data_IF_949821101600
#
_entry.id   IF_949821101600
#
_cell.length_a   1.000
_cell.length_b   1.000
_cell.length_c   1.000
_cell.angle_alpha   90.00
_cell.angle_beta   90.00
_cell.angle_gamma   90.00
#
_symmetry.space_group_name_H-M   'P 1'
#
loop_
_entity.id
_entity.type
_entity.pdbx_description
1 polymer ?
#
# COMPACT_ATOMS: atom_id res chain seq x y z
N UNK A 1 14.58 12.78 -11.29
CA UNK A 1 15.59 12.71 -10.88
C UNK A 1 15.97 11.27 -10.43
N UNK A 2 14.96 10.25 -9.84
CA UNK A 2 14.95 9.06 -10.14
C UNK A 2 15.13 7.88 -11.36
N UNK A 3 14.45 8.37 -12.22
CA UNK A 3 14.70 7.60 -13.19
C UNK A 3 16.11 7.66 -13.67
N UNK A 4 16.42 8.89 -13.87
CA UNK A 4 18.05 9.15 -14.19
C UNK A 4 19.46 8.42 -13.50
N UNK A 5 18.72 8.38 -12.09
CA UNK A 5 19.83 7.73 -11.04
C UNK A 5 19.57 6.24 -11.42
N UNK A 6 18.46 5.55 -11.32
CA UNK A 6 18.66 4.21 -11.64
C UNK A 6 19.02 4.22 -13.47
N UNK A 7 19.16 4.89 -14.17
CA UNK A 7 19.63 4.49 -15.71
C UNK A 7 20.66 4.44 -15.21
N UNK A 8 21.25 5.78 -14.82
CA UNK A 8 23.09 5.37 -14.39
C UNK A 8 23.59 4.96 -13.74
N UNK A 9 22.59 4.08 -12.76
CA UNK A 9 23.29 3.00 -11.57
C UNK A 9 23.96 2.05 -12.53
N UNK A 10 22.76 1.34 -13.35
CA UNK A 10 23.14 0.29 -14.32
C UNK A 10 23.96 0.59 -15.38
N UNK A 11 24.38 1.69 -15.92
CA UNK A 11 25.63 2.19 -16.79
C UNK A 11 26.86 1.97 -16.26
N UNK A 12 26.71 2.06 -14.67
CA UNK A 12 27.85 2.50 -13.97
C UNK A 12 29.02 1.20 -13.62
N UNK A 13 30.05 1.34 -13.92
CA UNK A 13 30.98 0.03 -13.77
C UNK A 13 31.84 0.50 -12.32
N UNK A 14 31.75 2.29 -11.83
CA UNK A 14 32.49 2.34 -10.81
C UNK A 14 31.35 2.14 -9.59
N UNK A 15 32.25 1.43 -8.67
CA UNK A 15 31.94 1.24 -7.51
C UNK A 15 31.13 2.54 -6.70
N UNK A 16 32.31 3.66 -6.60
CA UNK A 16 32.60 4.72 -6.14
C UNK A 16 30.86 5.90 -6.71
N UNK A 17 30.97 5.57 -8.06
CA UNK A 17 29.20 6.43 -8.79
C UNK A 17 28.40 5.47 -8.73
N UNK A 18 28.19 4.00 -8.45
CA UNK A 18 26.58 3.37 -7.31
C UNK A 18 26.69 3.90 -6.49
N UNK A 19 27.59 3.70 -5.70
CA UNK A 19 27.77 4.22 -3.88
C UNK A 19 26.68 5.80 -4.19
N UNK A 20 26.98 6.76 -4.67
CA UNK A 20 26.47 7.80 -5.15
C UNK A 20 24.84 7.65 -5.50
N UNK A 21 24.66 6.65 -7.04
CA UNK A 21 23.06 6.79 -7.32
C UNK A 21 22.47 6.24 -6.48
N UNK A 22 22.92 5.07 -5.67
CA UNK A 22 22.06 4.84 -4.78
C UNK A 22 22.01 5.87 -3.59
N UNK A 23 22.78 6.81 -2.91
CA UNK A 23 22.56 7.52 -2.01
C UNK A 23 21.27 8.67 -2.75
N UNK A 24 21.70 8.80 -3.95
CA UNK A 24 20.42 9.97 -4.45
C UNK A 24 19.37 9.65 -4.54
N UNK A 25 19.41 8.34 -5.07
CA UNK A 25 17.44 7.50 -5.43
C UNK A 25 17.30 7.50 -3.93
N UNK A 26 18.09 6.78 -3.02
CA UNK A 26 17.23 6.78 -1.38
C UNK A 26 16.63 7.81 -0.90
N UNK A 27 17.68 9.45 -1.08
CA UNK A 27 17.14 10.97 -1.02
C UNK A 27 16.33 11.13 -1.66
N UNK A 28 15.51 10.83 -2.67
CA UNK A 28 14.48 11.17 -3.58
C UNK A 28 13.47 10.40 -3.29
N UNK A 29 13.92 8.98 -2.94
CA UNK A 29 12.59 8.44 -2.41
C UNK A 29 11.85 8.81 -1.14
N UNK A 30 12.78 9.25 -0.10
CA UNK A 30 12.67 9.62 0.92
C UNK A 30 12.06 11.44 0.80
N UNK A 31 12.03 12.24 -0.10
CA UNK A 31 11.53 13.69 -0.48
C UNK A 31 10.16 12.95 -1.30
N UNK A 32 10.44 12.38 -2.16
CA UNK A 32 8.97 12.14 -2.41
C UNK A 32 8.06 11.59 -1.24
N UNK A 33 8.38 10.86 -0.30
CA UNK A 33 7.67 10.42 0.39
C UNK A 33 7.25 11.26 1.50
N UNK A 34 8.11 11.99 1.75
CA UNK A 34 7.52 13.53 2.49
C UNK A 34 7.02 14.47 2.34
N UNK A 35 6.95 14.62 1.08
CA UNK A 35 5.59 15.30 -0.35
C UNK A 35 4.15 14.86 -0.39
N UNK A 36 4.18 13.27 -0.30
CA UNK A 36 2.95 12.54 -0.50
C UNK A 36 2.31 12.24 1.30
N UNK A 37 3.37 12.30 1.94
CA UNK A 37 2.99 12.26 3.99
C UNK A 37 2.01 13.85 3.79
N UNK A 38 2.94 14.60 3.34
CA UNK A 38 2.56 16.34 3.98
C UNK A 38 1.27 16.43 3.07
N UNK A 39 1.01 15.79 1.69
CA UNK A 39 -0.27 16.10 1.30
C UNK A 39 -1.18 15.62 1.49
N UNK A 40 -1.10 14.05 2.04
CA UNK A 40 -2.31 13.25 2.32
C UNK A 40 -2.45 13.33 4.17
N UNK A 41 -1.71 14.09 4.65
CA UNK A 41 -2.37 14.85 5.88
C UNK A 41 -2.55 16.18 5.88
N UNK A 42 -2.53 17.04 4.72
CA UNK A 42 -3.25 18.47 4.50
C UNK A 42 -4.48 18.16 3.99
N UNK A 43 -4.31 16.78 2.89
CA UNK A 43 -6.31 16.47 2.58
C UNK A 43 -6.96 16.06 3.79
N UNK A 44 -6.34 15.02 4.54
CA UNK A 44 -7.43 14.69 6.07
C UNK A 44 -7.38 15.45 6.66
N UNK A 45 -6.22 16.65 7.20
CA UNK A 45 -6.70 17.99 7.66
C UNK A 45 -7.85 18.91 7.44
N UNK A 46 -8.21 19.09 6.13
CA UNK A 46 -8.73 20.19 5.81
C UNK A 46 -10.36 19.24 5.74
N UNK A 47 -10.56 18.15 5.82
CA UNK A 47 -11.92 17.29 5.87
C UNK A 47 -11.94 17.04 4.53
N UNK A 48 -11.22 16.92 3.65
CA UNK A 48 -11.31 17.23 2.35
C UNK A 48 -11.14 15.64 1.52
N UNK A 49 -10.71 14.59 2.36
CA UNK A 49 -10.17 13.91 1.86
C UNK A 49 -11.53 12.84 2.08
N UNK A 50 -11.85 12.70 0.89
CA UNK A 50 -13.37 11.26 0.96
C UNK A 50 -12.60 9.52 1.33
N UNK A 51 -13.76 8.56 1.46
CA UNK A 51 -13.98 7.44 1.54
C UNK A 51 -14.06 7.01 0.11
N UNK A 52 -13.37 6.22 -0.34
CA UNK A 52 -13.69 5.83 -1.38
C UNK A 52 -13.98 4.06 -1.10
N UNK A 53 -15.35 3.70 -0.94
CA UNK A 53 -15.82 2.39 -0.55
C UNK A 53 -16.15 1.29 -1.97
N UNK A 54 -15.18 0.65 -2.30
CA UNK A 54 -15.26 -0.01 -3.01
C UNK A 54 -15.44 -1.68 -2.45
N UNK A 55 -15.78 -2.52 -2.97
CA UNK A 55 -16.17 -4.08 -3.03
C UNK A 55 -14.37 -4.80 -3.06
N UNK A 56 -13.94 -5.45 -1.90
CA UNK A 56 -12.22 -6.01 -2.07
C UNK A 56 -12.60 -7.29 -0.76
N UNK A 57 -11.29 -7.73 -1.42
CA UNK A 57 -11.76 -9.11 -0.16
C UNK A 57 -10.15 -8.89 0.82
N UNK A 58 -10.65 -8.99 1.70
CA UNK A 58 -9.42 -8.43 2.89
C UNK A 58 -8.06 -9.49 3.14
N UNK A 59 -8.38 -10.75 2.45
CA UNK A 59 -7.19 -11.75 2.53
C UNK A 59 -5.92 -11.62 1.55
N UNK A 60 -7.14 -10.85 0.51
CA UNK A 60 -5.82 -10.90 -0.62
C UNK A 60 -4.59 -9.53 -0.12
N UNK A 61 -5.62 -8.64 0.44
CA UNK A 61 -5.01 -6.86 0.75
C UNK A 61 -3.78 -7.46 1.77
N UNK A 62 -3.89 -8.05 2.86
CA UNK A 62 -3.45 -8.26 3.82
C UNK A 62 -1.96 -9.33 3.16
N UNK A 63 -2.47 -10.20 2.39
CA UNK A 63 -1.51 -10.85 2.05
C UNK A 63 -0.41 -10.38 0.77
N UNK A 64 -0.91 -9.49 -0.07
CA UNK A 64 -0.08 -8.54 -0.39
C UNK A 64 0.91 -7.51 0.00
N UNK A 65 0.49 -7.04 1.47
CA UNK A 65 1.24 -6.31 2.18
C UNK A 65 2.26 -7.47 2.57
N UNK A 66 2.04 -8.49 3.71
CA UNK A 66 2.51 -9.19 4.02
C UNK A 66 4.13 -9.55 2.67
N UNK A 67 3.76 -10.01 1.81
CA UNK A 67 4.98 -9.73 0.29
C UNK A 67 5.60 -9.03 0.16
N UNK A 68 4.81 -7.64 0.47
CA UNK A 68 5.79 -6.42 0.15
C UNK A 68 7.04 -6.28 1.45
N UNK A 69 6.18 -6.79 2.93
CA UNK A 69 7.30 -6.84 4.19
C UNK A 69 8.51 -8.07 4.09
N UNK A 70 7.78 -9.02 3.75
CA UNK A 70 8.84 -9.88 4.21
C UNK A 70 10.38 -9.88 3.53
N UNK A 71 10.25 -9.24 2.45
CA UNK A 71 11.71 -8.92 2.34
C UNK A 71 12.49 -7.72 2.98
N UNK A 72 11.65 -7.00 3.33
CA UNK A 72 12.49 -6.01 4.22
C UNK A 72 12.61 -6.62 5.66
N UNK A 73 11.74 -7.16 6.33
CA UNK A 73 12.02 -7.89 7.60
C UNK A 73 13.66 -8.60 7.35
N UNK A 74 13.40 -9.52 6.25
CA UNK A 74 14.70 -10.56 6.08
C UNK A 74 15.80 -9.70 5.99
N UNK A 75 15.68 -8.70 5.36
CA UNK A 75 17.09 -7.88 5.25
C UNK A 75 17.41 -7.80 6.36
N UNK A 76 16.55 -7.02 7.31
CA UNK A 76 17.04 -6.65 8.71
C UNK A 76 17.10 -7.62 9.70
N UNK A 77 17.60 -9.16 9.43
CA UNK A 77 17.63 -10.27 9.88
C UNK A 77 15.88 -10.75 10.99
N UNK A 78 14.54 -9.99 10.69
CA UNK A 78 13.53 -9.88 11.72
C UNK A 78 12.87 -10.88 10.92
N UNK A 79 11.68 -11.29 11.88
CA UNK A 79 10.81 -12.23 11.65
C UNK A 79 9.45 -11.68 11.46
N UNK A 80 9.00 -11.96 10.37
CA UNK A 80 7.49 -11.59 9.77
C UNK A 80 6.66 -12.54 10.14
N UNK A 81 5.66 -12.19 11.02
CA UNK A 81 4.55 -13.45 11.08
C UNK A 81 3.22 -12.68 11.04
N UNK A 82 2.57 -13.00 10.08
CA UNK A 82 1.15 -13.10 9.59
C UNK A 82 0.20 -13.81 9.64
N UNK A 83 -1.27 -13.91 10.71
CA UNK A 83 -2.38 -14.49 11.23
C UNK A 83 -3.22 -13.71 10.54
N UNK A 84 -3.93 -14.01 9.53
CA UNK A 84 -5.40 -13.82 8.30
C UNK A 84 -6.39 -14.56 9.13
N UNK A 85 -7.19 -14.17 9.80
CA UNK A 85 -8.23 -15.02 10.01
C UNK A 85 -9.35 -15.18 9.18
N UNK A 86 -9.73 -16.34 8.87
CA UNK A 86 -10.47 -17.20 7.37
C UNK A 86 -11.21 -16.29 6.62
N UNK A 87 -12.14 -15.85 7.52
CA UNK A 87 -13.62 -15.49 7.53
C UNK A 87 -13.13 -14.04 6.42
N UNK A 88 -11.86 -13.53 5.99
CA UNK A 88 -11.73 -12.14 5.67
C UNK A 88 -11.16 -12.89 4.33
N UNK A 89 -11.87 -14.05 3.80
CA UNK A 89 -11.71 -14.73 2.35
C UNK A 89 -12.77 -14.53 1.69
N UNK A 90 -13.79 -13.78 1.89
CA UNK A 90 -15.21 -12.91 1.56
C UNK A 90 -14.72 -12.23 0.79
N UNK A 91 -15.79 -11.24 0.78
CA UNK A 91 -15.85 -9.70 0.17
C UNK A 91 -16.37 -9.30 1.00
N UNK A 92 -15.70 -7.89 1.11
CA UNK A 92 -16.22 -6.88 2.00
C UNK A 92 -16.19 -5.16 1.30
N UNK A 93 -17.14 -4.44 2.24
CA UNK A 93 -17.46 -3.15 1.57
C UNK A 93 -16.13 -2.54 2.46
N UNK A 94 -15.29 -1.57 1.98
CA UNK A 94 -14.64 -0.49 2.94
C UNK A 94 -13.66 -0.03 1.28
N UNK A 95 -12.81 0.73 2.33
CA UNK A 95 -11.81 1.44 1.38
C UNK A 95 -10.58 1.15 1.46
N UNK A 96 -9.81 0.07 0.74
CA UNK A 96 -9.08 -0.96 0.62
C UNK A 96 -7.37 -0.18 0.90
N UNK A 97 -7.78 0.93 0.08
CA UNK A 97 -6.14 1.96 0.01
C UNK A 97 -5.72 2.51 0.82
N UNK A 98 -7.34 2.79 1.98
CA UNK A 98 -6.65 3.73 3.21
C UNK A 98 -6.23 2.49 3.73
N UNK A 99 -6.86 1.28 4.53
CA UNK A 99 -6.71 0.47 5.18
C UNK A 99 -5.09 -0.03 4.92
N UNK A 100 -4.70 -0.01 3.62
CA UNK A 100 -3.51 -0.60 3.60
C UNK A 100 -2.16 0.54 4.09
N UNK A 101 -2.48 1.88 3.77
CA UNK A 101 -1.87 2.91 4.05
C UNK A 101 -1.51 2.56 5.84
N UNK A 102 -2.72 2.56 6.71
CA UNK A 102 -2.68 2.15 7.75
C UNK A 102 -1.54 1.04 7.94
N UNK A 103 -2.09 -0.06 7.52
CA UNK A 103 -1.16 -1.13 7.80
C UNK A 103 0.54 -0.86 7.97
N UNK A 104 0.92 -0.11 6.48
CA UNK A 104 1.98 -0.01 6.05
C UNK A 104 2.78 0.99 6.42
N UNK A 105 2.20 2.01 7.29
CA UNK A 105 2.60 3.02 8.08
C UNK A 105 2.90 2.26 9.57
N UNK A 106 2.08 1.43 10.20
CA UNK A 106 2.48 0.49 11.55
C UNK A 106 3.37 -0.91 11.33
N UNK A 107 3.40 -1.24 9.98
CA UNK A 107 4.38 -2.53 10.04
C UNK A 107 5.86 -1.72 9.30
N UNK A 108 5.96 -0.59 9.00
CA UNK A 108 7.20 0.56 8.73
C UNK A 108 7.73 0.99 10.12
N UNK A 109 6.86 1.40 11.08
CA UNK A 109 7.24 1.68 12.24
C UNK A 109 8.22 0.65 13.00
N UNK A 110 7.25 -0.70 13.04
CA UNK A 110 7.42 -2.10 13.72
C UNK A 110 9.15 -2.47 12.90
N UNK A 111 9.01 -2.16 11.60
CA UNK A 111 10.41 -2.91 11.15
C UNK A 111 11.44 -1.55 11.64
N UNK A 112 11.40 -0.41 11.45
CA UNK A 112 12.18 0.26 12.10
C UNK A 112 12.41 0.32 13.39
N UNK A 113 11.77 0.38 14.09
CA UNK A 113 12.08 0.39 15.66
C UNK A 113 12.94 -0.84 16.38
N UNK A 114 11.91 -1.83 15.40
CA UNK A 114 12.76 -3.05 15.71
C UNK A 114 14.07 -3.67 15.44
N UNK A 115 15.23 -3.93 16.63
CA UNK A 115 16.35 -4.32 15.78
C UNK A 115 16.67 -5.75 15.82
N UNK A 116 16.13 -6.68 16.37
CA UNK A 116 16.06 -8.26 16.57
C UNK A 116 14.89 -8.76 17.22
N UNK A 117 14.49 -9.82 16.90
CA UNK A 117 13.76 -10.17 17.11
C UNK A 117 12.49 -10.76 16.24
N UNK A 118 11.14 -10.37 16.51
CA UNK A 118 10.20 -10.22 15.92
C UNK A 118 8.80 -9.60 15.66
N UNK A 119 8.17 -9.45 14.40
CA UNK A 119 6.93 -8.39 13.84
C UNK A 119 5.82 -9.55 13.95
N UNK A 120 4.51 -9.12 14.45
CA UNK A 120 3.31 -9.64 14.18
C UNK A 120 2.52 -9.20 13.45
N UNK A 121 1.74 -9.45 12.71
CA UNK A 121 0.52 -8.36 11.57
C UNK A 121 -0.60 -9.87 12.05
N UNK A 122 -1.60 -9.53 13.13
CA UNK A 122 -2.66 -9.83 13.09
C UNK A 122 -3.73 -9.26 12.61
N UNK A 123 -4.60 -10.36 12.14
CA UNK A 123 -5.99 -9.71 11.26
C UNK A 123 -7.30 -10.36 11.89
N UNK A 124 -8.05 -10.03 12.11
CA UNK A 124 -9.14 -10.71 12.79
C UNK A 124 -10.67 -10.29 12.45
N UNK A 125 -12.00 -10.52 12.26
CA UNK A 125 -13.47 -10.71 12.06
C UNK A 125 -14.06 -10.75 13.11
N UNK A 126 -14.80 -9.74 13.52
CA UNK A 126 -15.86 -10.48 14.49
C UNK A 126 -17.43 -9.03 14.43
N UNK A 127 -18.19 -9.58 14.70
CA UNK A 127 -19.60 -8.40 14.93
C UNK A 127 -19.36 -7.49 13.77
N UNK A 128 -18.77 -7.95 12.28
CA UNK A 128 -18.65 -6.61 11.50
C UNK A 128 -17.68 -5.17 12.02
N UNK A 129 -16.51 -5.96 12.55
CA UNK A 129 -15.52 -5.22 13.01
C UNK A 129 -14.30 -6.16 12.35
N UNK A 130 -13.72 -5.08 12.09
CA UNK A 130 -12.26 -5.66 11.35
C UNK A 130 -11.02 -5.06 12.24
N UNK A 131 -10.21 -6.26 12.90
CA UNK A 131 -9.30 -5.81 14.09
C UNK A 131 -7.87 -6.29 13.51
N UNK A 132 -7.20 -4.86 13.60
CA UNK A 132 -5.84 -5.53 13.03
C UNK A 132 -5.13 -5.01 14.38
N UNK A 133 -3.97 -5.62 14.32
CA UNK A 133 -2.73 -5.48 15.23
C UNK A 133 -1.61 -5.83 14.64
N UNK A 134 -0.68 -4.63 15.39
CA UNK A 134 0.78 -5.17 14.85
C UNK A 134 1.30 -4.56 15.91
N UNK A 135 2.30 -5.63 16.20
CA UNK A 135 2.82 -5.87 17.53
C UNK A 135 4.89 -6.54 17.04
N UNK A 136 5.55 -5.69 17.92
CA UNK A 136 6.84 -6.03 17.34
C UNK A 136 7.54 -5.92 18.94
N UNK A 137 9.10 -6.63 18.77
CA UNK A 137 9.75 -6.95 20.07
C UNK A 137 11.04 -5.85 20.17
N UNK A 138 10.62 -4.67 19.25
CA UNK A 138 11.36 -3.28 19.67
C UNK A 138 11.94 -2.71 20.80
N UNK A 139 12.12 -1.57 20.81
CA UNK A 139 12.62 -1.06 21.92
C UNK A 139 11.45 -0.18 23.06
N UNK A 140 10.00 -0.12 22.42
CA UNK A 140 8.88 -0.08 23.02
C UNK A 140 9.13 1.45 23.34
N UNK A 141 7.79 2.01 23.99
CA UNK A 141 7.72 3.55 24.40
C UNK A 141 7.30 3.40 26.40
N UNK A 142 7.99 4.83 26.48
CA UNK A 142 7.09 4.80 28.18
C UNK A 142 5.51 5.22 28.23
N UNK A 143 5.21 5.19 28.94
CA UNK A 143 3.63 5.15 29.32
C UNK A 143 2.98 6.92 28.71
N UNK A 144 3.93 7.71 29.05
CA UNK A 144 3.70 9.42 29.18
C UNK A 144 3.91 9.60 27.96
N UNK A 145 4.68 8.86 26.87
CA UNK A 145 5.04 8.91 25.16
C UNK A 145 3.61 8.35 24.65
N UNK A 146 2.30 7.17 25.00
CA UNK A 146 1.54 6.52 24.16
C UNK A 146 0.98 7.81 23.61
N UNK A 147 0.12 8.79 24.49
CA UNK A 147 -0.43 9.80 23.54
C UNK A 147 0.49 10.93 22.99
N UNK A 148 1.60 11.12 23.11
CA UNK A 148 2.38 11.57 22.07
C UNK A 148 2.69 11.93 20.93
N UNK A 149 2.65 10.17 20.88
CA UNK A 149 2.97 9.70 19.29
C UNK A 149 1.81 10.08 18.31
N UNK A 150 1.27 10.16 18.52
CA UNK A 150 -0.24 10.71 17.65
C UNK A 150 -0.47 11.85 17.30
N UNK A 151 0.69 12.68 17.99
CA UNK A 151 0.72 14.26 17.96
C UNK A 151 1.81 14.59 16.44
N UNK A 152 0.99 15.59 16.01
CA UNK A 152 2.17 15.69 14.69
C UNK A 152 3.29 15.96 15.09
N UNK A 153 4.30 15.93 13.92
CA UNK A 153 5.83 16.44 14.31
C UNK A 153 6.40 15.76 15.34
N UNK A 154 5.56 14.71 16.00
CA UNK A 154 6.05 14.09 17.33
C UNK A 154 7.33 13.16 17.09
N UNK A 155 8.57 13.61 17.66
CA UNK A 155 9.71 12.61 17.84
C UNK A 155 10.25 11.64 18.58
N UNK A 156 10.14 10.79 19.51
CA UNK A 156 10.68 10.49 20.90
C UNK A 156 11.84 10.41 20.92
N UNK A 157 11.97 11.24 22.12
CA UNK A 157 13.60 10.61 22.46
C UNK A 157 14.42 9.16 22.02
N UNK A 158 15.67 9.27 21.55
CA UNK A 158 15.91 8.22 21.25
C UNK A 158 15.90 7.67 20.04
N UNK A 159 15.02 8.32 19.37
CA UNK A 159 14.64 8.12 17.67
C UNK A 159 15.37 9.15 16.59
N UNK A 160 16.18 9.75 17.50
CA UNK A 160 17.18 10.41 16.80
C UNK A 160 18.65 9.71 15.71
N UNK A 161 18.51 10.07 14.16
CA UNK A 161 18.85 9.01 13.40
C UNK A 161 18.46 8.36 12.28
N UNK A 162 16.80 7.92 13.18
CA UNK A 162 15.93 7.19 12.36
C UNK A 162 15.23 8.12 11.44
N UNK A 163 14.69 7.70 10.82
CA UNK A 163 14.30 8.31 9.18
C UNK A 163 13.17 8.63 9.62
N UNK A 164 12.31 9.78 9.28
CA UNK A 164 10.70 9.70 9.37
C UNK A 164 10.38 11.32 9.85
N UNK A 165 9.12 12.29 9.68
CA UNK A 165 9.31 13.39 10.09
C UNK A 165 7.96 13.25 11.51
N UNK A 166 7.70 12.07 11.79
CA UNK A 166 6.74 12.07 12.98
C UNK A 166 5.28 12.38 12.47
N UNK A 167 4.97 12.16 11.04
CA UNK A 167 3.70 12.47 10.61
C UNK A 167 3.16 11.14 10.12
N UNK A 168 3.52 9.85 10.27
CA UNK A 168 2.99 8.81 10.01
C UNK A 168 1.89 8.13 10.99
N UNK A 169 2.12 8.01 12.37
CA UNK A 169 1.22 7.98 13.42
C UNK A 169 0.12 8.71 13.13
N UNK A 170 -0.04 10.39 13.14
CA UNK A 170 -0.44 11.02 13.33
C UNK A 170 -1.53 10.82 12.42
N UNK A 171 -1.17 10.85 11.10
CA UNK A 171 -1.54 10.03 9.31
C UNK A 171 -2.35 8.81 9.84
N UNK A 172 -2.05 7.89 10.84
CA UNK A 172 -2.64 6.92 11.41
C UNK A 172 -4.20 6.91 11.58
N UNK A 173 -3.74 7.81 13.00
CA UNK A 173 -5.00 8.46 13.80
C UNK A 173 -5.93 8.87 12.83
N UNK A 174 -6.04 9.92 11.94
CA UNK A 174 -6.82 10.91 10.98
C UNK A 174 -7.52 9.63 9.65
N UNK A 175 -6.78 8.54 9.27
CA UNK A 175 -7.33 7.26 8.31
C UNK A 175 -8.26 6.94 9.44
N UNK A 176 -7.53 6.29 10.78
CA UNK A 176 -8.58 5.22 11.49
C UNK A 176 -10.04 6.59 12.05
N UNK A 177 -9.87 7.28 12.32
CA UNK A 177 -11.23 8.87 12.70
C UNK A 177 -12.19 8.26 11.58
N UNK A 178 -11.60 8.87 9.66
CA UNK A 178 -12.26 8.99 8.83
C UNK A 178 -13.02 7.70 8.45
N UNK A 179 -12.31 6.37 8.78
CA UNK A 179 -13.10 4.96 8.49
C UNK A 179 -13.73 5.10 9.64
N UNK A 180 -13.67 5.51 10.79
CA UNK A 180 -15.11 5.68 11.90
C UNK A 180 -14.58 4.68 12.99
N UNK A 181 -13.42 4.70 12.91
CA UNK A 181 -12.99 3.75 13.49
C UNK A 181 -11.88 3.63 14.93
N UNK A 182 -10.99 3.09 15.49
CA UNK A 182 -10.57 3.32 16.83
C UNK A 182 -9.24 2.99 16.91
N UNK A 183 -8.11 3.53 17.42
CA UNK A 183 -7.18 2.87 17.54
C UNK A 183 -6.35 3.12 19.12
N UNK A 184 -5.66 1.92 19.53
CA UNK A 184 -5.37 1.77 20.64
C UNK A 184 -3.65 1.24 20.45
N UNK A 185 -2.89 1.51 21.98
CA UNK A 185 -1.25 1.49 22.07
C UNK A 185 -1.04 0.70 23.18
N UNK A 186 -0.43 -0.56 23.07
CA UNK A 186 0.11 -0.47 24.13
C UNK A 186 1.21 -0.72 24.12
N UNK A 187 2.28 -0.50 24.74
CA UNK A 187 3.91 -0.42 24.79
C UNK A 187 4.49 -0.51 26.28
N UNK A 188 5.15 -0.44 26.12
CA UNK A 188 6.64 -1.09 27.08
C UNK A 188 7.50 -1.03 26.89
N UNK A 189 8.46 -0.03 27.31
CA UNK A 189 10.11 -0.14 27.08
C UNK A 189 11.01 -1.48 27.62
N UNK A 190 11.42 -1.55 26.47
CA UNK A 190 12.40 -2.61 26.76
C UNK A 190 12.00 -3.98 25.87
N UNK A 191 10.26 -3.94 25.70
CA UNK A 191 9.66 -4.89 25.41
C UNK A 191 8.77 -5.27 24.10
N UNK A 192 8.45 -3.63 23.59
CA UNK A 192 8.31 -3.73 22.14
C UNK A 192 7.00 -2.90 22.29
N UNK A 193 5.97 -2.54 21.42
CA UNK A 193 4.63 -2.42 21.28
C UNK A 193 4.20 -3.64 20.30
N UNK A 194 2.45 -2.75 20.60
CA UNK A 194 1.26 -3.05 20.02
C UNK A 194 0.38 -1.92 19.52
N UNK A 195 0.08 -1.83 18.39
CA UNK A 195 -1.14 -1.18 17.91
C UNK A 195 -2.21 -2.25 17.28
N UNK A 196 -3.37 -1.37 17.98
CA UNK A 196 -4.78 -2.31 17.51
C UNK A 196 -5.47 -0.93 17.30
N UNK A 197 -5.91 -1.32 16.04
CA UNK A 197 -6.51 -0.71 15.09
C UNK A 197 -8.01 -1.75 14.48
N UNK A 198 -9.49 -1.00 15.01
CA UNK A 198 -10.64 -1.62 14.51
C UNK A 198 -11.30 -0.63 13.81
N UNK A 199 -11.83 -1.19 12.89
CA UNK A 199 -12.38 -0.64 11.83
C UNK A 199 -13.97 -1.44 11.66
N UNK A 200 -14.89 -0.70 11.39
CA UNK A 200 -16.11 -1.01 10.63
C UNK A 200 -15.71 -1.64 9.40
N UNK A 201 -16.39 -3.05 9.14
CA UNK A 201 -15.91 -3.86 7.96
C UNK A 201 -17.55 -4.04 7.67
N UNK A 202 -18.19 -4.19 6.50
CA UNK A 202 -19.60 -5.24 5.98
C UNK A 202 -19.30 -6.14 5.00
N UNK A 203 -19.57 -7.27 5.04
CA UNK A 203 -19.80 -8.21 4.35
C UNK A 203 -20.45 -7.67 3.19
N UNK A 204 -19.92 -8.01 1.65
CA UNK A 204 -21.63 -7.89 0.81
C UNK A 204 -21.91 -9.60 0.65
N UNK A 205 -23.62 -8.59 0.76
CA UNK A 205 -25.15 -9.26 0.28
C UNK A 205 -25.22 -10.02 1.95
N UNK A 206 -24.66 -9.54 3.10
CA UNK A 206 -25.89 -9.77 4.23
C UNK A 206 -26.71 -7.67 4.63
N UNK A 207 -27.90 -7.55 4.22
CA UNK A 207 -28.39 -6.86 4.44
C UNK A 207 -28.30 -6.18 5.74
N UNK A 208 -27.94 -4.84 5.61
CA UNK A 208 -27.54 -4.40 6.35
C UNK A 208 -28.85 -3.96 7.38
N UNK A 209 -28.92 -4.44 8.37
CA UNK A 209 -30.62 -4.21 9.40
C UNK A 209 -29.83 -2.71 9.87
N UNK A 210 -31.04 -1.89 9.51
CA UNK A 210 -30.46 -0.69 9.75
C UNK A 210 -31.00 0.11 11.32
N UNK A 211 -29.80 0.73 11.89
CA UNK A 211 -29.71 1.70 12.71
C UNK A 211 -28.95 2.71 12.99
N UNK A 212 -29.65 3.65 12.57
CA UNK A 212 -29.91 5.21 12.54
C UNK A 212 -28.67 5.45 10.88
N UNK A 213 -29.14 6.78 10.72
CA UNK A 213 -29.31 7.57 9.25
C UNK A 213 -27.63 8.02 9.17
N UNK A 214 -26.95 7.35 8.60
CA UNK A 214 -25.82 7.75 8.14
C UNK A 214 -25.79 9.12 6.83
N UNK A 215 -25.46 10.03 7.24
CA UNK A 215 -25.44 11.42 6.23
C UNK A 215 -24.06 10.88 5.17
N UNK A 216 -24.26 10.16 4.04
CA UNK A 216 -23.36 10.66 3.06
C UNK A 216 -24.01 9.86 2.30
N UNK A 217 -23.65 10.74 0.92
CA UNK A 217 -24.73 10.07 -0.54
C UNK A 217 -23.31 8.86 -0.83
N UNK A 218 -24.27 7.55 -0.74
CA UNK A 218 -24.23 6.20 -1.56
C UNK A 218 -24.35 6.87 -2.92
N UNK A 219 -23.66 6.62 -3.96
CA UNK A 219 -24.13 6.89 -5.09
C UNK A 219 -24.47 4.97 -5.34
N UNK A 220 -26.29 5.07 -5.53
CA UNK A 220 -26.72 4.19 -6.05
C UNK A 220 -26.38 3.80 -7.33
N UNK A 221 -25.54 2.18 -7.20
CA UNK A 221 -25.12 1.39 -8.64
C UNK A 221 -26.47 0.95 -9.01
N UNK A 222 -27.10 1.37 -10.24
CA UNK A 222 -28.35 1.33 -10.72
C UNK A 222 -28.21 -0.52 -11.10
N UNK A 223 -29.33 -1.40 -10.16
CA UNK A 223 -29.51 -2.41 -10.59
C UNK A 223 -29.86 -2.70 -11.93
N UNK A 224 -29.03 -3.50 -12.60
CA UNK A 224 -29.47 -3.54 -14.22
C UNK A 224 -28.40 -3.20 -14.91
N UNK A 225 -27.08 -3.91 -14.87
CA UNK A 225 -26.29 -3.92 -16.07
C UNK A 225 -26.25 -5.58 -16.51
N UNK A 226 -27.28 -6.14 -17.45
CA UNK A 226 -27.07 -7.46 -17.64
C UNK A 226 -25.82 -7.53 -18.72
N UNK A 227 -25.20 -8.74 -18.24
CA UNK A 227 -23.52 -9.15 -18.79
C UNK A 227 -24.61 -9.81 -20.16
N UNK A 228 -23.70 -9.49 -21.42
CA UNK A 228 -24.65 -10.52 -22.71
C UNK A 228 -24.04 -11.57 -22.44
N UNK A 229 -25.49 -12.40 -22.63
CA UNK A 229 -24.96 -13.99 -22.64
C UNK A 229 -24.30 -14.65 -23.99
N UNK A 230 -23.01 -15.38 -22.82
CA UNK A 230 -22.54 -16.09 -24.39
C UNK A 230 -23.41 -17.33 -24.81
N UNK A 231 -24.10 -16.94 -26.43
CA UNK A 231 -24.81 -18.22 -27.26
C UNK A 231 -23.91 -19.30 -27.22
N UNK A 232 -24.14 -20.31 -26.64
CA UNK A 232 -23.35 -22.08 -26.78
C UNK A 232 -23.97 -22.77 -28.16
N UNK A 233 -23.07 -22.55 -29.49
CA UNK A 233 -23.31 -23.61 -30.71
C UNK A 233 -22.24 -23.98 -30.51
N UNK A 234 -21.96 -25.34 -30.58
CA UNK A 234 -20.87 -26.38 -30.72
C UNK A 234 -20.90 -26.67 -32.37
N UNK A 235 -20.15 -26.67 -32.56
CA UNK A 235 -19.28 -27.55 -34.28
C UNK A 235 -17.66 -27.88 -33.71
N UNK A 236 -18.18 -29.35 -34.08
CA UNK A 236 -17.12 -30.26 -33.96
C UNK A 236 -16.34 -30.21 -35.62
N UNK A 237 -14.74 -29.95 -35.51
CA UNK A 237 -14.52 -30.51 -36.78
C UNK A 237 -12.85 -30.80 -36.32
N UNK A 238 -12.31 -31.72 -36.57
CA UNK A 238 -11.49 -32.46 -37.48
C UNK A 238 -10.02 -31.86 -36.85
N UNK A 239 -9.31 -32.89 -36.23
CA UNK A 239 -7.58 -33.17 -36.09
C UNK A 239 -7.07 -32.23 -37.70
N UNK A 240 -6.25 -31.73 -37.63
CA UNK A 240 -4.95 -31.34 -38.71
C UNK A 240 -3.77 -31.37 -38.12
N UNK A 241 -2.97 -31.88 -38.00
CA UNK A 241 -1.38 -31.45 -38.03
C UNK A 241 -1.16 -30.33 -38.89
N UNK A 242 -1.04 -29.54 -38.35
CA UNK A 242 0.35 -28.11 -38.80
C UNK A 242 1.28 -27.76 -38.32
N UNK A 243 2.37 -27.74 -38.67
CA UNK A 243 3.93 -27.29 -38.38
C UNK A 243 3.47 -25.72 -37.29
N UNK A 244 3.82 -25.82 -36.25
CA UNK A 244 4.81 -24.58 -35.53
C UNK A 244 5.27 -23.86 -36.11
N UNK A 245 4.61 -22.76 -37.00
CA UNK A 245 5.64 -21.62 -37.74
C UNK A 245 5.64 -20.56 -36.47
N UNK A 246 5.88 -20.26 -35.91
CA UNK A 246 6.48 -19.11 -34.89
C UNK A 246 5.57 -17.82 -35.33
N UNK A 247 4.84 -17.32 -35.23
CA UNK A 247 4.18 -16.14 -35.59
C UNK A 247 5.37 -14.51 -35.57
N UNK A 248 5.68 -13.66 -36.14
CA UNK A 248 6.14 -12.33 -36.02
C UNK A 248 5.85 -12.28 -34.93
N UNK A 249 6.78 -11.63 -33.93
CA UNK A 249 6.33 -10.81 -32.47
C UNK A 249 5.72 -9.40 -32.62
N UNK A 250 4.31 -9.63 -32.27
CA UNK A 250 4.05 -8.19 -32.42
C UNK A 250 4.38 -7.04 -31.95
N UNK A 251 5.26 -5.94 -32.67
CA UNK A 251 5.90 -4.71 -31.96
C UNK A 251 4.49 -4.33 -31.15
N UNK A 252 5.07 -4.09 -29.80
CA UNK A 252 4.11 -3.33 -28.81
C UNK A 252 4.29 -1.74 -29.39
N UNK A 253 3.71 -1.17 -29.74
CA UNK A 253 3.74 0.51 -29.83
C UNK A 253 3.06 0.87 -28.80
N UNK A 254 3.46 1.89 -28.04
CA UNK A 254 2.96 2.49 -26.88
C UNK A 254 3.19 4.28 -26.96
N UNK A 255 2.14 4.97 -27.08
CA UNK A 255 1.37 6.19 -26.99
C UNK A 255 1.67 6.62 -25.66
N UNK A 256 2.88 7.65 -25.54
CA UNK A 256 2.93 8.64 -24.64
C UNK A 256 2.67 10.06 -24.49
N UNK A 257 1.86 10.43 -23.75
CA UNK A 257 0.81 11.55 -23.70
C UNK A 257 1.71 12.37 -22.24
N UNK A 258 2.41 13.67 -22.15
CA UNK A 258 2.37 14.18 -21.20
C UNK A 258 3.64 15.68 -21.36
N UNK A 259 3.16 16.24 -20.69
CA UNK A 259 3.05 17.82 -20.82
C UNK A 259 4.68 17.90 -20.07
N UNK A 260 5.29 17.27 -19.32
CA UNK A 260 7.00 17.07 -19.16
C UNK A 260 7.87 15.83 -20.23
N UNK A 261 8.42 16.85 -20.66
CA UNK A 261 8.88 16.15 -21.93
C UNK A 261 10.56 15.04 -21.72
N UNK A 262 11.00 15.74 -20.64
CA UNK A 262 11.76 15.42 -18.95
C UNK A 262 11.53 13.75 -19.61
N UNK A 263 10.33 13.78 -18.70
CA UNK A 263 9.05 12.66 -18.67
C UNK A 263 8.91 11.91 -19.78
N UNK A 264 8.70 12.38 -20.58
CA UNK A 264 8.05 11.80 -21.88
C UNK A 264 9.51 10.82 -22.39
N UNK A 265 10.67 11.87 -22.58
CA UNK A 265 11.71 10.97 -22.89
C UNK A 265 12.87 9.56 -22.48
N UNK A 266 12.36 9.76 -20.61
CA UNK A 266 12.86 9.17 -19.77
C UNK A 266 11.64 7.78 -19.80
N UNK A 267 10.19 7.81 -20.29
CA UNK A 267 9.36 6.76 -20.22
C UNK A 267 10.30 5.85 -21.46
N UNK A 268 10.35 6.30 -22.67
CA UNK A 268 10.38 6.37 -24.47
C UNK A 268 11.37 5.29 -24.07
N UNK A 269 12.67 5.58 -23.48
CA UNK A 269 14.04 5.30 -23.40
C UNK A 269 13.47 4.16 -22.52
N UNK A 270 12.69 4.15 -21.08
CA UNK A 270 12.79 2.43 -20.38
C UNK A 270 11.80 1.52 -21.10
N UNK A 271 11.21 2.18 -22.40
CA UNK A 271 10.11 1.07 -22.73
C UNK A 271 11.10 0.55 -24.17
N UNK A 272 11.74 1.31 -25.01
CA UNK A 272 13.06 1.04 -25.75
C UNK A 272 13.79 -0.03 -25.40
N UNK A 273 14.43 -0.21 -24.10
CA UNK A 273 14.89 -1.00 -23.14
C UNK A 273 14.64 -2.31 -23.24
N UNK A 274 13.14 -2.28 -22.78
CA UNK A 274 12.39 -3.34 -22.96
C UNK A 274 11.74 -4.02 -24.71
N UNK A 275 12.54 -3.58 -25.66
CA UNK A 275 11.46 -3.85 -27.31
C UNK A 275 10.30 -2.92 -27.17
N UNK A 276 9.70 -2.12 -26.75
CA UNK A 276 8.38 -1.60 -27.02
C UNK A 276 9.09 -0.25 -27.70
N UNK A 277 8.06 -0.13 -28.64
CA UNK A 277 8.38 1.10 -29.34
C UNK A 277 7.41 2.37 -29.06
N UNK A 278 7.84 3.33 -28.34
CA UNK A 278 7.09 4.46 -27.85
C UNK A 278 7.00 5.34 -28.88
N UNK A 279 5.91 6.15 -29.32
CA UNK A 279 5.63 7.52 -29.86
C UNK A 279 5.44 8.89 -28.79
N UNK A 280 5.77 9.93 -28.85
CA UNK A 280 5.91 10.99 -27.61
C UNK A 280 5.21 11.94 -28.06
N UNK A 281 3.99 12.55 -27.56
CA UNK A 281 3.32 13.38 -27.68
C UNK A 281 3.17 14.72 -26.47
N UNK A 282 3.73 15.65 -27.14
CA UNK A 282 3.35 16.87 -25.93
C UNK A 282 2.19 17.65 -26.12
N UNK A 283 1.27 17.82 -24.88
CA UNK A 283 0.12 18.76 -25.08
C UNK A 283 0.46 20.38 -24.75
#
# INVERSE_FOLDING_TARGET
IMGYTELLSRLTEDERQRFYLDNMKSSSEHLLKLVSDLLDFHRLDLNKAEVNRIVFNPSQLFEEIRVCFEPLTAAKGLVLQCHIAPELSEKYISDPLRIQQIVNNLLSNAVKFTQQGEITLSVSYDASKLTIAVSDTGKGMASEDRERIFQEFTRLPGAQGEEGFGLGLSIVHKLVLLLEGTIDVQSTLGKGSCFTVVLPLFPVGKSIVENKPFGSRIRKIPAGAEVPGEDASSEENTLNEETDVIPPMKVIRVLLIDDDKIQLNLTAAMLKQHGIDAVCCEQ
#
